data_IF_655706306644
#
_entry.id   IF_655706306644
#
_cell.length_a   1.000
_cell.length_b   1.000
_cell.length_c   1.000
_cell.angle_alpha   90.00
_cell.angle_beta   90.00
_cell.angle_gamma   90.00
#
_symmetry.space_group_name_H-M   'P 1'
#
loop_
_entity.id
_entity.type
_entity.pdbx_description
1 polymer ?
#
# COMPACT_ATOMS: atom_id res chain seq x y z
N UNK A 1 20.48 31.67 -4.01
CA UNK A 1 19.31 30.95 -3.53
C UNK A 1 19.92 29.35 -2.72
N UNK A 2 19.76 28.92 -1.60
CA UNK A 2 20.90 27.44 -1.42
C UNK A 2 19.61 26.39 -1.93
N UNK A 3 19.82 25.28 -2.88
CA UNK A 3 19.20 24.41 -2.51
C UNK A 3 19.06 23.13 -1.29
N UNK A 4 18.44 23.09 -0.17
CA UNK A 4 19.09 22.61 0.82
C UNK A 4 18.62 20.83 0.98
N UNK A 5 18.09 20.67 -0.58
CA UNK A 5 17.69 19.26 -0.87
C UNK A 5 18.01 19.21 -2.12
N UNK A 6 18.11 17.59 -2.80
CA UNK A 6 18.19 17.36 -4.22
C UNK A 6 16.95 17.35 -4.95
N UNK A 7 16.20 15.90 -4.00
CA UNK A 7 15.39 15.83 -4.34
C UNK A 7 14.00 16.30 -2.94
N UNK A 8 12.89 16.27 -3.08
CA UNK A 8 11.81 15.92 -2.45
C UNK A 8 10.60 14.90 -2.50
N UNK A 9 9.75 14.40 -1.51
CA UNK A 9 9.34 13.35 -2.01
C UNK A 9 8.42 13.23 -1.28
N UNK A 10 6.41 13.68 -1.75
CA UNK A 10 5.54 14.12 -1.09
C UNK A 10 4.44 13.08 -0.97
N UNK A 11 4.57 12.36 0.39
CA UNK A 11 3.49 11.00 0.63
C UNK A 11 4.61 9.96 0.81
N UNK A 12 4.50 9.48 2.19
CA UNK A 12 4.86 8.36 2.55
C UNK A 12 4.55 6.98 2.10
N UNK A 13 3.34 6.74 1.20
CA UNK A 13 2.67 5.62 0.80
C UNK A 13 4.08 4.61 0.10
N UNK A 14 3.52 3.99 -0.64
CA UNK A 14 4.26 2.65 -1.61
C UNK A 14 5.21 3.50 -2.06
N UNK A 15 4.69 4.12 -3.47
CA UNK A 15 5.48 4.57 -4.26
C UNK A 15 6.63 5.58 -3.79
N UNK A 16 6.18 6.25 -2.98
CA UNK A 16 7.02 7.55 -2.34
C UNK A 16 8.13 6.84 -1.18
N UNK A 17 7.89 5.57 -0.86
CA UNK A 17 9.09 4.87 -0.33
C UNK A 17 10.07 4.51 -1.29
N UNK A 18 9.85 3.76 -2.47
CA UNK A 18 10.69 3.57 -3.21
C UNK A 18 11.03 4.72 -3.68
N UNK A 19 10.61 5.97 -4.08
CA UNK A 19 11.32 6.82 -4.88
C UNK A 19 12.33 7.52 -3.62
N UNK A 20 11.94 8.04 -2.75
CA UNK A 20 12.77 8.35 -1.16
C UNK A 20 14.15 7.53 -1.21
N UNK A 21 13.77 6.55 -1.00
CA UNK A 21 14.92 5.21 -1.09
C UNK A 21 15.53 5.31 -2.54
N UNK A 22 15.35 5.50 -3.46
CA UNK A 22 15.71 5.35 -5.03
C UNK A 22 16.89 6.53 -4.95
N UNK A 23 16.23 7.52 -4.44
CA UNK A 23 16.80 9.22 -4.74
C UNK A 23 17.97 9.24 -3.53
N UNK A 24 17.77 8.38 -2.31
CA UNK A 24 18.61 8.66 -1.42
C UNK A 24 20.11 7.87 -1.45
N UNK A 25 19.70 6.61 -2.17
CA UNK A 25 20.65 5.52 -2.43
C UNK A 25 21.37 6.14 -3.55
N UNK A 26 20.88 6.76 -4.67
CA UNK A 26 21.97 7.10 -5.39
C UNK A 26 22.73 8.39 -4.85
N UNK A 27 22.54 8.80 -3.84
CA UNK A 27 23.51 9.95 -3.26
C UNK A 27 23.13 11.17 -3.23
N UNK A 28 21.14 11.46 -3.59
CA UNK A 28 20.83 12.67 -3.38
C UNK A 28 20.36 12.99 -2.28
N UNK A 29 20.63 14.30 -1.92
CA UNK A 29 19.88 14.60 0.08
C UNK A 29 18.73 14.24 -0.36
N UNK A 30 17.57 13.81 0.21
CA UNK A 30 16.61 13.79 0.14
C UNK A 30 15.93 14.32 1.15
N UNK A 31 14.39 14.12 1.10
CA UNK A 31 13.55 14.86 1.96
C UNK A 31 12.12 13.96 1.50
N UNK A 32 12.08 13.44 2.80
CA UNK A 32 10.49 12.55 2.27
C UNK A 32 9.40 13.56 3.17
N UNK A 33 8.23 14.21 2.94
CA UNK A 33 7.19 14.80 3.55
C UNK A 33 6.00 14.07 3.71
N UNK A 34 5.76 13.44 4.83
CA UNK A 34 4.36 12.82 4.93
C UNK A 34 3.64 13.15 5.65
N UNK A 35 2.11 13.06 5.98
CA UNK A 35 1.26 13.83 6.63
C UNK A 35 1.37 13.58 8.13
N UNK A 36 1.75 12.23 8.32
CA UNK A 36 1.41 11.53 9.10
C UNK A 36 2.92 10.40 8.90
N UNK A 37 3.75 10.30 10.45
CA UNK A 37 5.08 9.68 10.05
C UNK A 37 4.17 7.80 10.75
N UNK A 38 3.58 7.72 11.59
CA UNK A 38 2.83 6.58 11.79
C UNK A 38 2.04 5.93 10.54
N UNK A 39 2.11 6.46 9.44
CA UNK A 39 0.64 5.44 8.26
C UNK A 39 2.31 5.64 7.46
N UNK A 40 3.03 5.53 7.47
CA UNK A 40 4.26 5.21 6.10
C UNK A 40 4.17 3.97 6.33
N UNK A 41 4.06 3.83 4.51
CA UNK A 41 4.00 2.23 4.05
C UNK A 41 2.58 1.37 4.51
N UNK A 42 1.58 2.29 5.19
CA UNK A 42 0.49 1.61 5.69
C UNK A 42 -0.45 0.83 4.24
N UNK A 43 -0.47 -0.11 3.87
CA UNK A 43 -1.16 -1.02 3.65
C UNK A 43 -2.71 -0.88 3.54
N UNK A 44 -3.77 0.06 3.08
CA UNK A 44 -4.84 0.63 3.13
C UNK A 44 -5.69 -0.33 2.73
N UNK A 45 -5.60 -1.65 1.75
CA UNK A 45 -6.36 -2.21 0.99
C UNK A 45 -6.27 -3.64 1.66
N UNK A 46 -6.00 -4.08 0.07
CA UNK A 46 -5.56 -5.61 1.19
C UNK A 46 -4.21 -5.84 1.73
N UNK A 47 -4.25 -6.76 2.81
CA UNK A 47 -3.19 -7.31 3.97
C UNK A 47 -2.44 -8.28 2.89
N UNK A 48 -1.82 -7.60 1.04
CA UNK A 48 -0.83 -8.84 0.95
C UNK A 48 0.18 -8.00 -0.59
N UNK A 49 1.10 -8.76 -0.57
CA UNK A 49 2.34 -8.14 -2.05
C UNK A 49 1.80 -9.65 -2.49
N UNK A 50 2.01 -8.47 -4.45
CA UNK A 50 2.19 -9.96 -5.43
C UNK A 50 0.56 -10.30 -5.70
N UNK A 51 0.65 -11.23 -6.29
CA UNK A 51 -0.41 -11.84 -7.70
C UNK A 51 -0.03 -12.08 -8.90
N UNK A 52 -0.81 -12.41 -9.46
CA UNK A 52 -0.60 -12.84 -11.37
C UNK A 52 0.71 -11.59 -11.86
N UNK A 53 -0.04 -10.11 -12.28
CA UNK A 53 0.36 -9.48 -12.50
C UNK A 53 2.18 -8.60 -12.08
N UNK A 54 1.30 -8.63 -10.73
CA UNK A 54 1.83 -7.66 -9.54
C UNK A 54 3.03 -8.35 -8.74
N UNK A 55 2.98 -9.92 -9.04
CA UNK A 55 4.18 -10.56 -8.16
C UNK A 55 5.78 -10.39 -8.91
N UNK A 56 5.49 -10.39 -10.46
CA UNK A 56 6.52 -10.22 -11.37
C UNK A 56 6.83 -8.78 -11.40
N UNK A 57 6.03 -7.44 -10.90
CA UNK A 57 6.57 -6.06 -11.36
C UNK A 57 7.24 -6.39 -9.72
N UNK A 58 6.49 -6.44 -8.23
CA UNK A 58 7.94 -6.80 -7.23
C UNK A 58 9.32 -7.34 -7.11
N UNK A 59 9.50 -8.21 -8.47
CA UNK A 59 10.38 -9.01 -8.80
C UNK A 59 11.14 -7.98 -9.43
N UNK A 60 10.59 -7.39 -10.44
CA UNK A 60 11.56 -5.86 -11.02
C UNK A 60 11.69 -5.03 -10.56
N UNK A 61 10.88 -4.12 -9.42
CA UNK A 61 11.64 -3.63 -8.52
C UNK A 61 12.67 -4.09 -7.25
N UNK A 62 12.49 -5.15 -6.99
CA UNK A 62 13.45 -5.97 -6.53
C UNK A 62 15.05 -5.82 -7.40
N UNK A 63 14.65 -6.38 -8.71
CA UNK A 63 15.89 -6.74 -9.43
C UNK A 63 16.50 -4.89 -9.57
N UNK A 64 16.14 -3.62 -9.70
CA UNK A 64 16.10 -2.66 -9.69
C UNK A 64 16.94 -2.01 -8.50
N UNK A 65 17.21 -2.64 -7.44
CA UNK A 65 17.19 -2.65 -6.17
C UNK A 65 16.36 -1.59 -4.95
N UNK A 66 14.96 -1.60 -5.17
CA UNK A 66 13.72 -1.39 -4.87
C UNK A 66 13.78 -2.36 -3.67
N UNK A 67 13.37 -1.81 -2.64
CA UNK A 67 12.80 -2.51 -1.26
C UNK A 67 11.78 -3.23 -1.17
N UNK A 68 10.81 -3.15 -1.76
CA UNK A 68 9.53 -3.97 -1.86
C UNK A 68 9.72 -5.35 -1.50
N UNK A 69 10.64 -6.02 -2.23
CA UNK A 69 10.77 -7.36 -2.27
C UNK A 69 11.40 -8.03 -0.54
N UNK A 70 12.06 -7.43 -0.59
CA UNK A 70 12.68 -7.43 0.79
C UNK A 70 12.05 -6.99 1.97
N UNK A 71 10.98 -5.80 1.74
CA UNK A 71 10.48 -5.65 3.04
C UNK A 71 9.36 -6.66 3.51
N UNK A 72 8.62 -7.56 2.03
CA UNK A 72 7.78 -8.38 2.21
C UNK A 72 8.25 -9.82 2.77
N UNK A 73 9.38 -9.91 2.45
CA UNK A 73 10.09 -10.80 2.67
C UNK A 73 10.09 -11.17 4.42
N UNK A 74 10.62 -10.59 5.23
CA UNK A 74 11.15 -9.83 6.10
C UNK A 74 9.45 -10.07 7.09
N UNK A 75 8.16 -9.68 6.34
CA UNK A 75 7.21 -9.78 6.62
C UNK A 75 6.07 -10.37 7.22
N UNK A 76 5.86 -11.15 5.77
CA UNK A 76 5.02 -12.13 5.50
C UNK A 76 4.80 -13.07 6.06
N UNK A 77 3.14 -13.34 6.74
CA UNK A 77 2.51 -14.29 7.12
C UNK A 77 2.20 -15.61 6.57
N UNK A 78 2.27 -15.48 5.20
CA UNK A 78 1.55 -16.61 4.34
C UNK A 78 2.22 -15.84 2.83
N UNK A 79 3.03 -17.38 1.75
CA UNK A 79 3.48 -17.18 0.66
C UNK A 79 2.90 -18.03 0.28
N UNK A 80 2.74 -18.00 -1.25
CA UNK A 80 2.08 -18.62 -2.59
C UNK A 80 2.69 -18.72 -4.12
N UNK A 81 3.04 -19.65 -4.62
CA UNK A 81 3.44 -19.49 -5.96
C UNK A 81 2.21 -19.67 -6.74
N UNK A 82 1.64 -19.04 -6.74
CA UNK A 82 0.23 -18.71 -8.36
C UNK A 82 0.06 -19.75 -9.67
N UNK A 83 -0.59 -20.00 -9.56
CA UNK A 83 -0.22 -20.75 -11.71
C UNK A 83 0.70 -21.92 -11.35
N UNK A 84 1.35 -22.83 -9.97
CA UNK A 84 2.34 -23.63 -10.01
C UNK A 84 2.24 -24.90 -10.86
N UNK A 85 0.94 -25.21 -11.35
CA UNK A 85 0.63 -26.22 -11.80
C UNK A 85 0.48 -26.20 -13.35
N UNK A 86 1.21 -24.80 -13.79
CA UNK A 86 1.28 -24.12 -15.25
C UNK A 86 2.75 -24.41 -15.50
N UNK A 87 3.25 -23.58 -16.88
CA UNK A 87 4.59 -23.20 -16.99
C UNK A 87 4.98 -21.98 -16.33
N UNK A 88 6.27 -21.54 -16.14
CA UNK A 88 6.98 -20.76 -15.53
C UNK A 88 6.65 -19.82 -16.10
N UNK A 89 6.38 -19.27 -17.13
CA UNK A 89 5.78 -17.91 -17.63
C UNK A 89 4.21 -17.53 -17.18
N UNK A 90 3.70 -18.40 -16.20
CA UNK A 90 2.68 -17.89 -15.77
C UNK A 90 2.83 -18.23 -14.30
N UNK A 91 3.99 -18.36 -13.94
CA UNK A 91 3.72 -18.36 -12.29
C UNK A 91 4.09 -17.09 -11.70
N UNK A 92 3.42 -16.62 -10.65
CA UNK A 92 3.91 -15.35 -9.64
C UNK A 92 3.28 -15.67 -8.41
N UNK A 93 4.36 -14.91 -7.41
CA UNK A 93 4.55 -14.72 -6.09
C UNK A 93 3.21 -13.93 -5.51
N UNK A 94 2.59 -14.66 -4.63
CA UNK A 94 1.48 -14.01 -3.76
C UNK A 94 1.90 -14.19 -2.21
N UNK A 95 2.30 -12.97 -1.56
CA UNK A 95 2.28 -13.25 -0.24
C UNK A 95 1.13 -12.43 0.47
N UNK A 96 0.74 -12.78 1.99
CA UNK A 96 0.16 -11.80 2.93
C UNK A 96 0.94 -11.11 4.14
N UNK A 97 1.00 -10.30 3.91
CA UNK A 97 1.40 -9.29 4.97
C UNK A 97 1.20 -9.08 6.26
N UNK A 98 1.92 -9.28 7.69
CA UNK A 98 1.61 -8.20 8.42
C UNK A 98 1.73 -6.90 8.28
N UNK A 99 0.24 -6.15 8.17
CA UNK A 99 0.17 -4.78 7.59
C UNK A 99 0.88 -4.04 8.59
N UNK A 100 0.69 -4.40 9.67
CA UNK A 100 1.94 -3.42 11.18
C UNK A 100 3.09 -3.66 11.34
N UNK A 101 3.40 -5.29 10.85
CA UNK A 101 4.96 -4.88 10.97
C UNK A 101 5.82 -4.33 9.43
N UNK A 102 4.68 -4.69 8.78
CA UNK A 102 5.44 -4.28 6.97
C UNK A 102 5.36 -2.92 7.40
N UNK A 103 4.53 -1.84 7.73
CA UNK A 103 4.45 -0.17 7.72
C UNK A 103 5.63 0.09 8.42
N UNK A 104 5.86 -0.82 9.93
CA UNK A 104 7.18 -0.82 10.74
C UNK A 104 8.68 -0.98 9.90
N UNK A 105 8.35 -2.03 9.68
CA UNK A 105 9.49 -2.27 8.99
C UNK A 105 10.01 -1.29 8.09
N UNK A 106 8.95 -0.70 6.51
CA UNK A 106 9.42 0.68 6.48
C UNK A 106 9.88 2.33 5.99
N UNK A 107 8.82 1.81 7.63
CA UNK A 107 9.39 3.04 8.19
C UNK A 107 10.96 3.19 8.96
N UNK A 108 11.34 2.03 9.67
CA UNK A 108 12.59 2.00 10.04
C UNK A 108 13.36 2.00 8.84
N UNK A 109 13.31 1.15 7.90
CA UNK A 109 14.11 1.58 7.05
C UNK A 109 14.77 2.57 6.08
N UNK A 110 13.64 3.37 5.56
CA UNK A 110 13.65 4.87 5.54
C UNK A 110 14.34 5.94 6.72
N UNK A 111 13.69 5.72 7.88
CA UNK A 111 14.95 6.24 9.13
C UNK A 111 16.28 6.11 9.08
N UNK A 112 16.99 4.90 8.62
CA UNK A 112 18.04 4.60 8.72
C UNK A 112 18.77 4.26 7.53
N UNK A 113 18.08 4.82 6.44
CA UNK A 113 18.76 5.07 4.85
C UNK A 113 19.54 6.58 5.34
N UNK A 114 20.78 6.82 5.08
CA UNK A 114 21.59 7.69 4.90
C UNK A 114 20.80 8.65 3.64
N UNK A 115 21.72 10.37 3.31
CA UNK A 115 21.07 10.82 2.83
C UNK A 115 19.70 11.05 2.82
N UNK A 116 18.92 10.44 3.51
CA UNK A 116 17.54 10.66 3.72
C UNK A 116 16.73 11.23 5.23
N UNK A 117 16.64 11.97 5.05
CA UNK A 117 15.67 12.93 5.67
C UNK A 117 13.67 12.74 6.09
N UNK A 118 13.44 11.91 6.76
CA UNK A 118 11.63 11.65 7.22
C UNK A 118 10.99 13.13 7.85
N UNK A 119 10.23 13.47 7.94
CA UNK A 119 9.59 14.65 8.32
C UNK A 119 7.90 14.44 8.34
N UNK A 120 7.29 15.10 9.18
CA UNK A 120 5.79 15.19 9.57
C UNK A 120 5.55 16.46 8.86
N UNK A 121 4.89 17.04 7.74
CA UNK A 121 4.56 18.03 7.21
C UNK A 121 3.17 17.23 5.67
N UNK A 122 2.21 17.89 5.90
CA UNK A 122 1.01 19.07 4.96
C UNK A 122 1.52 19.18 4.11
N UNK A 123 1.78 18.91 2.58
CA UNK A 123 2.34 20.03 1.76
C UNK A 123 0.92 20.32 0.90
N UNK A 124 1.04 21.83 1.11
CA UNK A 124 -0.24 22.42 -0.04
C UNK A 124 0.48 23.27 -1.17
N UNK A 125 1.45 23.56 -1.51
CA UNK A 125 1.54 24.18 -2.66
C UNK A 125 3.17 23.89 -2.80
N UNK A 126 3.47 23.94 -4.54
CA UNK A 126 4.78 23.77 -5.20
C UNK A 126 5.58 25.33 -5.54
N UNK A 127 6.31 25.50 -5.00
CA UNK A 127 7.35 26.64 -5.17
C UNK A 127 7.63 26.58 -6.81
N UNK A 128 7.43 27.68 -7.69
CA UNK A 128 7.95 27.58 -8.99
C UNK A 128 8.37 29.16 -9.70
N UNK A 129 9.68 28.88 -10.14
CA UNK A 129 10.40 30.05 -10.87
C UNK A 129 10.00 29.64 -12.84
N UNK A 130 8.85 30.35 -13.08
CA UNK A 130 8.90 30.25 -14.59
C UNK A 130 8.27 29.02 -14.85
N UNK A 131 8.55 28.13 -15.48
CA UNK A 131 8.65 26.29 -15.49
C UNK A 131 9.30 25.83 -14.52
N UNK A 132 10.34 26.36 -14.03
CA UNK A 132 11.57 25.34 -13.27
C UNK A 132 10.76 25.26 -11.76
N UNK A 133 10.57 23.94 -11.30
CA UNK A 133 10.18 23.52 -9.84
C UNK A 133 11.86 24.36 -8.88
N UNK A 134 11.26 24.35 -7.61
CA UNK A 134 12.42 25.16 -6.65
C UNK A 134 12.10 24.81 -5.07
N UNK A 135 10.97 23.61 -5.25
CA UNK A 135 10.64 23.41 -3.80
C UNK A 135 9.21 23.12 -3.50
N UNK A 136 8.50 23.12 -2.06
CA UNK A 136 7.71 22.58 -1.43
C UNK A 136 6.94 23.81 -0.57
N UNK A 137 5.69 24.26 -0.48
CA UNK A 137 5.29 24.92 1.11
C UNK A 137 4.46 24.09 2.04
N UNK A 138 4.37 23.85 3.20
CA UNK A 138 3.78 23.36 4.04
C UNK A 138 2.64 24.26 4.34
N UNK A 139 1.57 23.70 4.92
CA UNK A 139 0.30 23.96 5.66
C UNK A 139 1.08 25.08 6.67
N UNK A 140 2.14 24.92 7.38
CA UNK A 140 2.35 26.34 7.88
C UNK A 140 3.44 26.84 7.31
N UNK A 141 3.51 27.28 6.36
CA UNK A 141 3.94 28.20 5.91
C UNK A 141 5.80 27.98 5.55
N UNK A 142 6.32 26.29 6.17
CA UNK A 142 7.39 26.45 6.08
C UNK A 142 7.76 26.15 4.42
N UNK A 143 8.63 27.25 3.79
CA UNK A 143 9.37 26.83 2.27
C UNK A 143 10.44 25.77 2.18
N UNK A 144 10.44 24.58 1.51
CA UNK A 144 11.71 23.59 1.79
C UNK A 144 11.56 23.84 -0.01
N UNK A 145 13.30 24.03 0.11
CA UNK A 145 13.53 24.11 -1.11
C UNK A 145 14.86 22.85 -1.60
N UNK A 146 14.37 22.73 -3.34
CA UNK A 146 14.63 21.05 -3.83
C UNK A 146 15.16 21.33 -5.42
N UNK A 147 16.04 20.95 -6.00
CA UNK A 147 16.05 20.64 -7.64
C UNK A 147 15.19 20.00 -8.28
N UNK A 148 14.48 18.95 -7.42
CA UNK A 148 13.24 18.18 -7.98
C UNK A 148 12.38 18.01 -6.98
N UNK A 149 10.76 17.60 -7.55
CA UNK A 149 10.15 16.96 -6.58
C UNK A 149 9.53 16.02 -6.86
N UNK A 150 8.97 14.72 -6.25
CA UNK A 150 7.94 13.97 -6.40
C UNK A 150 6.71 13.44 -5.62
N UNK A 151 6.17 13.44 -6.47
CA UNK A 151 4.41 13.63 -6.10
C UNK A 151 3.93 12.20 -5.66
N UNK A 152 3.81 11.62 -4.80
CA UNK A 152 2.96 10.59 -4.56
C UNK A 152 1.98 10.68 -3.22
N UNK A 153 0.82 11.35 -3.83
CA UNK A 153 -0.11 11.35 -2.69
C UNK A 153 -1.23 10.65 -2.40
N UNK A 154 -1.06 9.49 -3.08
CA UNK A 154 -2.15 8.46 -3.06
C UNK A 154 -3.49 8.64 -3.26
N UNK A 155 -4.21 8.21 -2.46
CA UNK A 155 -5.81 8.74 -2.40
C UNK A 155 -6.09 9.87 -1.75
N UNK A 156 -5.19 10.78 -1.17
CA UNK A 156 -5.04 11.86 -0.22
C UNK A 156 -6.04 13.31 -1.16
N UNK A 157 -5.18 13.36 -2.26
CA UNK A 157 -5.53 14.63 -3.10
C UNK A 157 -6.97 14.90 -3.75
N UNK A 158 -7.68 15.83 -2.97
CA UNK A 158 -9.16 16.01 -3.28
C UNK A 158 -9.99 14.87 -2.74
N UNK A 159 -9.28 14.14 -1.83
CA UNK A 159 -10.24 12.10 -1.11
C UNK A 159 -11.63 12.90 -0.69
N UNK A 160 -11.86 11.74 -0.98
CA UNK A 160 -13.54 11.54 -0.29
C UNK A 160 -14.12 10.07 -0.03
N UNK A 161 -13.91 10.26 1.15
CA UNK A 161 -14.58 8.81 1.69
C UNK A 161 -15.98 8.17 1.27
N UNK A 162 -16.76 7.05 0.40
CA UNK A 162 -18.06 7.29 0.44
C UNK A 162 -18.93 5.94 0.71
N UNK A 163 -19.76 6.04 1.76
CA UNK A 163 -20.55 4.93 2.44
C UNK A 163 -21.70 5.13 2.19
N UNK A 164 -22.71 4.24 1.49
CA UNK A 164 -24.10 4.33 0.96
C UNK A 164 -24.01 5.73 0.66
N UNK A 165 -24.66 6.73 1.23
CA UNK A 165 -25.25 8.36 1.10
C UNK A 165 -24.47 8.97 1.98
N UNK A 166 -23.25 8.36 2.79
CA UNK A 166 -22.62 9.14 3.60
C UNK A 166 -21.51 9.40 2.43
N UNK A 167 -21.20 10.91 2.67
CA UNK A 167 -19.86 11.55 2.02
C UNK A 167 -18.73 12.40 3.18
N UNK A 168 -18.13 11.96 3.52
CA UNK A 168 -16.60 12.69 4.45
C UNK A 168 -15.34 13.00 3.46
N UNK A 169 -15.25 13.80 3.87
CA UNK A 169 -13.66 14.26 3.32
C UNK A 169 -12.78 13.71 4.04
N UNK A 170 -11.35 13.21 2.84
CA UNK A 170 -10.82 12.49 3.95
C UNK A 170 -9.47 11.34 2.82
N UNK A 171 -8.53 10.93 2.91
CA UNK A 171 -7.75 10.59 1.84
C UNK A 171 -7.80 8.79 2.22
N UNK A 172 -7.61 8.45 3.70
CA UNK A 172 -8.60 6.92 3.87
C UNK A 172 -9.43 7.41 5.55
N UNK A 173 -9.74 6.00 5.63
CA UNK A 173 -10.80 6.22 7.02
C UNK A 173 -9.97 6.53 8.06
N UNK A 174 -10.56 8.47 9.06
CA UNK A 174 -9.77 8.50 10.09
C UNK A 174 -8.63 9.48 9.72
N UNK A 175 -8.01 9.48 8.75
CA UNK A 175 -6.99 10.44 7.26
C UNK A 175 -7.50 11.82 7.24
N UNK A 176 -7.00 13.17 6.84
CA UNK A 176 -7.18 14.28 6.28
C UNK A 176 -7.03 14.31 4.77
N UNK A 177 -8.21 14.33 4.41
CA UNK A 177 -7.31 15.29 2.44
C UNK A 177 -6.41 15.99 2.55
N UNK A 178 -5.78 16.01 1.15
CA UNK A 178 -4.92 16.76 1.09
C UNK A 178 -5.90 18.21 -0.11
N UNK A 179 -6.27 18.59 0.33
CA UNK A 179 -7.12 19.75 -0.43
C UNK A 179 -6.39 20.69 -1.21
N UNK A 180 -5.64 21.86 -0.43
CA UNK A 180 -4.69 22.88 -0.85
C UNK A 180 -4.21 22.69 -1.71
N UNK A 181 -2.75 21.34 -1.84
CA UNK A 181 -2.17 20.84 -2.69
C UNK A 181 -2.94 20.60 -4.57
N UNK A 182 -4.51 20.29 -4.25
CA UNK A 182 -5.16 19.90 -5.77
C UNK A 182 -5.46 21.42 -6.07
N UNK A 183 -5.45 22.51 -5.31
CA UNK A 183 -6.05 23.89 -5.41
C UNK A 183 -4.67 24.52 -6.35
N UNK A 184 -3.49 24.13 -5.76
CA UNK A 184 -2.00 24.50 -6.45
C UNK A 184 -1.98 23.84 -7.61
N UNK A 185 -1.80 22.62 -7.82
CA UNK A 185 -1.84 21.95 -9.53
C UNK A 185 -2.87 22.40 -10.49
N UNK A 186 -4.04 22.49 -9.81
CA UNK A 186 -4.75 23.31 -10.90
C UNK A 186 -4.10 24.69 -11.62
N UNK A 187 -4.22 25.85 -10.74
CA UNK A 187 -3.62 26.76 -10.30
C UNK A 187 -2.37 27.24 -11.54
N UNK A 188 -1.50 25.63 -11.33
CA UNK A 188 -0.32 25.45 -12.39
C UNK A 188 -1.13 24.90 -13.78
N UNK A 189 -1.86 25.28 -14.13
CA UNK A 189 -2.82 24.64 -15.34
C UNK A 189 -2.41 23.06 -15.47
N UNK A 190 -2.43 22.40 -14.34
CA UNK A 190 -2.95 20.73 -14.48
C UNK A 190 -3.95 20.35 -14.27
N UNK A 191 -5.09 19.70 -15.09
CA UNK A 191 -6.12 19.01 -15.43
C UNK A 191 -6.23 17.92 -14.36
N UNK A 192 -7.38 17.66 -13.63
CA UNK A 192 -7.35 16.95 -12.53
C UNK A 192 -8.36 16.08 -12.64
N UNK A 193 -8.41 14.89 -12.49
CA UNK A 193 -9.67 13.78 -13.17
C UNK A 193 -10.05 13.28 -11.54
N UNK A 194 -11.25 12.45 -11.62
CA UNK A 194 -11.19 11.65 -10.04
C UNK A 194 -11.39 10.37 -10.42
N UNK A 195 -10.90 9.11 -9.84
CA UNK A 195 -11.08 7.78 -10.10
C UNK A 195 -11.64 7.34 -8.37
N UNK A 196 -12.09 6.10 -8.56
CA UNK A 196 -12.56 5.55 -7.54
C UNK A 196 -12.27 4.20 -6.67
N UNK A 197 -12.33 3.74 -5.93
CA UNK A 197 -11.93 2.09 -5.45
C UNK A 197 -12.49 1.99 -4.11
N UNK A 198 -12.84 0.87 -4.15
CA UNK A 198 -13.43 0.56 -3.17
C UNK A 198 -12.46 -0.29 -1.95
N UNK A 199 -13.16 -0.76 -0.62
CA UNK A 199 -12.51 -1.55 0.33
C UNK A 199 -13.04 -2.20 0.89
N UNK A 200 -13.09 -3.59 1.20
CA UNK A 200 -14.25 -4.69 2.18
C UNK A 200 -14.53 -3.90 3.62
N UNK A 201 -15.40 -4.12 4.07
CA UNK A 201 -15.62 -3.95 5.51
C UNK A 201 -14.31 -4.93 6.18
N UNK A 202 -13.98 -4.44 7.41
CA UNK A 202 -13.29 -5.36 8.21
C UNK A 202 -13.82 -5.95 9.46
N UNK A 203 -13.98 -7.12 9.81
CA UNK A 203 -14.54 -7.89 10.44
C UNK A 203 -13.72 -8.72 11.59
N UNK A 204 -14.53 -8.49 12.62
CA UNK A 204 -13.81 -9.48 13.93
C UNK A 204 -13.39 -10.65 14.07
N UNK A 205 -12.31 -11.26 14.19
CA UNK A 205 -11.89 -12.93 13.85
C UNK A 205 -13.45 -13.69 15.10
N UNK A 206 -12.74 -13.18 15.86
CA UNK A 206 -14.37 -13.95 16.95
C UNK A 206 -15.81 -14.08 16.32
N UNK A 207 -16.01 -13.41 16.01
CA UNK A 207 -17.39 -13.32 15.29
C UNK A 207 -17.41 -14.21 14.26
N UNK A 208 -16.58 -14.80 14.09
CA UNK A 208 -16.42 -15.96 12.34
C UNK A 208 -15.98 -17.36 12.83
N UNK A 209 -17.12 -18.33 12.20
CA UNK A 209 -17.21 -19.97 12.38
C UNK A 209 -16.38 -20.30 11.45
N UNK A 210 -14.90 -20.21 11.92
CA UNK A 210 -13.66 -20.79 10.81
C UNK A 210 -14.22 -22.32 10.59
N UNK A 211 -15.01 -22.99 10.79
CA UNK A 211 -15.53 -24.69 10.90
C UNK A 211 -16.26 -24.60 9.61
N UNK A 212 -16.83 -23.69 8.82
CA UNK A 212 -17.19 -23.53 7.72
C UNK A 212 -16.36 -23.30 6.72
N UNK A 213 -15.46 -22.91 6.91
CA UNK A 213 -14.16 -22.18 5.79
C UNK A 213 -13.60 -23.10 5.25
N UNK A 214 -13.31 -23.37 3.98
CA UNK A 214 -12.20 -24.07 3.28
C UNK A 214 -10.74 -23.59 3.86
N UNK A 215 -9.28 -24.36 4.59
CA UNK A 215 -8.34 -23.63 4.78
C UNK A 215 -7.55 -23.57 2.96
N UNK A 216 -6.84 -22.45 3.20
CA UNK A 216 -5.94 -22.34 2.07
C UNK A 216 -4.60 -21.76 2.68
N UNK A 217 -3.56 -23.00 3.16
CA UNK A 217 -2.50 -23.01 3.30
C UNK A 217 -1.21 -22.32 2.64
N UNK A 218 -0.31 -21.99 2.79
CA UNK A 218 1.04 -21.46 2.57
C UNK A 218 2.02 -22.64 1.37
N UNK A 219 2.94 -21.77 1.03
CA UNK A 219 3.70 -22.86 0.38
C UNK A 219 4.75 -23.91 1.05
N UNK A 220 5.00 -25.15 0.91
CA UNK A 220 5.96 -25.73 1.70
C UNK A 220 7.18 -26.05 1.53
N UNK A 221 7.54 -24.74 -0.34
CA UNK A 221 8.93 -24.99 0.12
C UNK A 221 9.05 -23.48 0.24
N UNK A 222 10.72 -23.27 0.77
CA UNK A 222 10.76 -21.71 0.92
C UNK A 222 10.69 -21.10 -0.57
N UNK A 223 10.21 -19.66 -0.36
CA UNK A 223 9.79 -18.53 -1.92
C UNK A 223 9.62 -17.56 -1.26
N UNK A 224 11.03 -16.23 -1.94
CA UNK A 224 11.02 -15.42 -1.09
C UNK A 224 10.28 -14.35 -2.73
N UNK A 225 10.73 -12.92 -2.67
CA UNK A 225 10.27 -11.97 -3.56
C UNK A 225 11.51 -11.36 -4.05
N UNK A 226 12.38 -11.36 -3.14
CA UNK A 226 13.91 -10.93 -3.10
C UNK A 226 14.77 -11.83 -3.54
N UNK A 227 15.71 -11.60 -4.22
CA UNK A 227 16.41 -12.46 -5.27
C UNK A 227 17.66 -12.32 -4.14
N UNK A 228 18.05 -11.51 -3.29
CA UNK A 228 18.77 -11.71 -2.54
C UNK A 228 18.71 -12.99 -1.21
N UNK A 229 17.50 -13.00 -0.84
CA UNK A 229 16.93 -14.02 -0.14
C UNK A 229 16.38 -15.84 -0.48
N UNK A 230 16.43 -15.63 -1.90
CA UNK A 230 16.64 -16.82 -2.65
C UNK A 230 17.89 -17.25 -2.66
N UNK A 231 19.26 -16.53 -2.79
CA UNK A 231 20.69 -17.09 -2.67
C UNK A 231 20.92 -17.84 -1.47
N UNK A 232 20.58 -17.27 0.01
CA UNK A 232 20.80 -17.93 1.23
C UNK A 232 20.26 -19.43 1.70
N UNK A 233 21.40 -19.83 2.28
CA UNK A 233 21.11 -21.03 2.81
C UNK A 233 20.39 -21.10 3.96
N UNK A 234 20.04 -20.35 4.78
CA UNK A 234 19.43 -19.44 5.75
C UNK A 234 18.42 -19.65 5.67
N UNK A 235 16.91 -20.04 6.08
CA UNK A 235 15.90 -19.55 6.36
C UNK A 235 15.58 -18.50 7.51
N UNK A 236 14.82 -17.57 7.19
CA UNK A 236 14.28 -16.62 8.20
C UNK A 236 13.11 -16.99 8.77
N UNK A 237 13.44 -17.19 10.25
CA UNK A 237 12.33 -17.84 10.91
C UNK A 237 11.78 -16.88 12.01
N UNK A 238 10.57 -16.09 12.00
CA UNK A 238 10.12 -14.71 12.22
C UNK A 238 9.65 -15.86 13.85
N UNK A 239 9.90 -15.54 14.99
CA UNK A 239 9.64 -15.59 16.46
C UNK A 239 8.57 -15.05 16.30
N UNK A 240 8.14 -14.17 16.22
CA UNK A 240 6.93 -13.32 16.46
C UNK A 240 5.50 -14.03 15.31
N UNK A 241 5.79 -14.79 14.49
CA UNK A 241 5.24 -15.84 14.14
C UNK A 241 4.77 -17.32 14.56
N UNK A 242 5.56 -17.82 15.52
CA UNK A 242 5.63 -18.95 16.37
C UNK A 242 4.26 -19.69 16.52
N UNK A 243 3.50 -18.55 16.90
CA UNK A 243 1.78 -18.56 17.46
C UNK A 243 1.30 -17.43 16.49
N UNK A 244 -0.10 -17.96 16.61
CA UNK A 244 -1.40 -17.17 15.94
C UNK A 244 -0.98 -15.65 16.48
N UNK A 245 -1.55 -14.50 15.77
CA UNK A 245 -1.51 -13.41 16.39
C UNK A 245 -2.92 -13.23 17.32
N UNK A 246 -3.85 -14.49 16.91
CA UNK A 246 -4.95 -14.95 18.01
C UNK A 246 -5.30 -16.17 18.04
N UNK A 247 -5.78 -16.98 19.11
CA UNK A 247 -5.95 -18.17 19.58
C UNK A 247 -7.08 -18.74 18.86
N UNK A 248 -7.80 -17.62 18.25
CA UNK A 248 -9.07 -18.10 17.44
C UNK A 248 -9.34 -18.48 15.99
N UNK A 249 -7.66 -18.51 15.53
CA UNK A 249 -7.66 -18.78 14.49
C UNK A 249 -7.29 -20.16 14.26
N UNK A 250 -7.79 -21.01 13.72
CA UNK A 250 -7.29 -22.48 13.66
C UNK A 250 -6.30 -22.50 12.55
N UNK A 251 -4.74 -23.15 13.26
CA UNK A 251 -3.83 -23.34 12.59
C UNK A 251 -3.08 -24.90 13.31
N UNK A 252 -4.25 -26.02 12.04
CA UNK A 252 -4.13 -27.48 12.34
C UNK A 252 -2.82 -28.18 11.76
N UNK A 253 -1.89 -27.49 10.72
CA UNK A 253 -1.11 -27.72 10.07
C UNK A 253 -0.04 -26.02 9.98
N UNK A 254 1.33 -26.44 10.10
CA UNK A 254 2.31 -25.53 10.15
C UNK A 254 3.30 -26.35 8.82
N UNK A 255 3.98 -25.33 8.17
CA UNK A 255 4.78 -25.58 7.26
C UNK A 255 6.45 -25.81 7.14
N UNK A 256 6.89 -26.57 6.62
CA UNK A 256 8.78 -27.48 7.09
C UNK A 256 9.80 -26.61 7.31
N UNK A 257 9.13 -25.42 6.67
CA UNK A 257 10.52 -23.85 6.67
C UNK A 257 10.52 -23.10 7.50
N UNK A 258 9.69 -22.60 7.49
CA UNK A 258 8.71 -21.36 8.53
C UNK A 258 7.56 -21.46 8.97
N UNK A 259 6.63 -20.88 9.95
CA UNK A 259 5.51 -20.46 10.22
C UNK A 259 4.59 -19.63 9.59
N UNK A 260 3.73 -20.38 9.07
CA UNK A 260 2.56 -19.53 8.21
C UNK A 260 1.49 -19.78 8.63
N UNK A 261 0.16 -18.40 8.54
CA UNK A 261 -0.86 -18.66 8.66
C UNK A 261 -2.08 -18.94 7.30
N UNK A 262 -2.59 -19.83 7.48
CA UNK A 262 -3.63 -20.08 6.38
C UNK A 262 -4.58 -18.67 6.20
N UNK A 263 -5.35 -19.40 4.69
CA UNK A 263 -6.21 -18.15 4.68
C UNK A 263 -7.48 -18.82 4.43
N UNK A 264 -8.32 -18.39 5.22
CA UNK A 264 -10.11 -18.69 5.17
C UNK A 264 -11.04 -18.72 4.04
N UNK A 265 -11.55 -19.29 3.34
CA UNK A 265 -12.15 -19.18 1.94
C UNK A 265 -13.79 -19.46 2.04
N UNK A 266 -14.43 -18.44 1.90
CA UNK A 266 -16.03 -18.62 2.19
C UNK A 266 -16.34 -18.04 -0.04
N UNK A 267 -17.77 -18.48 0.14
CA UNK A 267 -18.31 -18.17 -1.05
C UNK A 267 -19.62 -17.26 -0.47
N UNK A 268 -20.25 -16.19 -1.82
CA UNK A 268 -21.28 -15.88 -1.74
C UNK A 268 -22.59 -16.56 -1.84
N UNK A 269 -23.99 -16.58 -1.48
CA UNK A 269 -25.16 -17.53 -1.50
C UNK A 269 -26.01 -16.53 -2.44
N UNK A 270 -27.05 -17.24 -2.90
CA UNK A 270 -28.25 -16.34 -3.85
C UNK A 270 -28.92 -15.19 -2.86
N UNK A 271 -29.43 -15.67 -1.51
CA UNK A 271 -29.55 -15.05 -0.66
C UNK A 271 -28.63 -13.16 -0.64
N UNK A 272 -27.11 -13.56 -0.42
CA UNK A 272 -26.46 -12.55 -0.20
C UNK A 272 -26.71 -11.32 -1.63
N UNK A 273 -26.97 -12.20 -2.86
CA UNK A 273 -26.91 -11.50 -3.45
C UNK A 273 -28.47 -10.86 -3.88
N UNK A 274 -29.63 -11.12 -3.16
CA UNK A 274 -30.72 -10.69 -3.38
C UNK A 274 -30.55 -9.54 -2.30
N UNK A 275 -30.10 -9.41 -1.29
CA UNK A 275 -29.77 -8.61 -0.28
C UNK A 275 -29.02 -7.47 -0.95
N UNK A 276 -27.87 -7.62 -1.66
CA UNK A 276 -27.52 -7.08 -2.70
C UNK A 276 -28.63 -5.91 -3.62
N UNK A 277 -29.24 -6.50 -4.05
CA UNK A 277 -29.95 -6.00 -5.48
C UNK A 277 -30.94 -5.33 -4.67
N UNK A 278 -31.70 -5.89 -3.11
CA UNK A 278 -32.56 -4.85 -3.00
C UNK A 278 -32.48 -3.35 -1.85
N UNK A 279 -30.23 -3.19 -2.34
CA UNK A 279 -30.08 -1.92 -1.42
C UNK A 279 -29.19 -1.53 -2.48
N UNK A 280 -29.00 -1.85 -4.08
CA UNK A 280 -28.23 -1.28 -4.77
C UNK A 280 -28.81 0.26 -5.03
N UNK A 281 -30.14 0.51 -4.88
CA UNK A 281 -30.31 2.19 -5.07
C UNK A 281 -29.67 3.21 -4.25
N UNK A 282 -28.45 2.21 -3.04
CA UNK A 282 -28.12 3.18 -1.77
C UNK A 282 -26.62 2.77 -2.35
N UNK A 283 -26.17 2.15 -2.99
CA UNK A 283 -25.01 2.10 -3.58
C UNK A 283 -24.14 3.25 -4.31
N UNK A 284 -23.21 3.73 -3.90
CA UNK A 284 -22.73 5.44 -4.66
C UNK A 284 -22.60 5.29 -6.01
N UNK A 285 -22.24 3.72 -7.04
CA UNK A 285 -22.49 3.92 -8.18
C UNK A 285 -23.63 4.12 -8.67
N UNK A 286 -24.62 3.94 -7.81
CA UNK A 286 -26.19 3.97 -8.71
C UNK A 286 -27.19 5.45 -8.30
N UNK A 287 -26.44 5.98 -7.55
CA UNK A 287 -27.29 7.12 -6.65
C UNK A 287 -26.96 8.29 -7.37
N UNK A 288 -25.90 8.40 -8.27
CA UNK A 288 -25.41 9.54 -9.12
C UNK A 288 -24.64 10.63 -8.38
N UNK A 289 -24.60 10.33 -7.21
CA UNK A 289 -23.82 11.07 -6.08
C UNK A 289 -22.49 10.94 -6.11
N UNK A 290 -21.98 9.94 -7.59
CA UNK A 290 -20.09 10.56 -8.30
C UNK A 290 -20.80 11.07 -9.66
N UNK A 291 -19.50 11.64 -9.72
CA UNK A 291 -19.22 12.13 -10.83
C UNK A 291 -17.80 11.48 -10.66
N UNK A 292 -17.88 11.11 -11.80
CA UNK A 292 -15.90 10.23 -12.37
C UNK A 292 -16.28 8.95 -13.27
N UNK A 293 -15.63 8.97 -13.83
CA UNK A 293 -15.04 7.85 -14.97
C UNK A 293 -15.07 6.72 -14.40
N UNK A 294 -15.75 5.68 -14.10
CA UNK A 294 -15.78 4.12 -13.57
C UNK A 294 -14.90 3.32 -13.88
N UNK A 295 -13.83 2.65 -13.18
CA UNK A 295 -12.94 1.68 -13.95
C UNK A 295 -13.63 0.60 -14.82
N UNK A 296 -13.38 -0.08 -16.02
CA UNK A 296 -13.97 -0.96 -16.66
C UNK A 296 -14.11 -2.29 -16.44
N UNK A 297 -13.40 -2.11 -14.88
CA UNK A 297 -12.96 -3.19 -14.65
C UNK A 297 -13.63 -3.11 -12.49
N UNK A 298 -15.05 -3.61 -12.04
CA UNK A 298 -15.44 -2.97 -11.36
C UNK A 298 -15.07 -4.04 -10.05
N UNK A 299 -14.71 -4.11 -9.24
CA UNK A 299 -14.73 -5.01 -8.02
C UNK A 299 -14.96 -4.97 -7.40
N UNK A 300 -15.97 -3.99 -6.99
CA UNK A 300 -17.20 -4.02 -5.76
C UNK A 300 -17.91 -5.35 -6.54
N UNK A 301 -18.30 -6.33 -5.41
CA UNK A 301 -19.76 -6.84 -4.65
C UNK A 301 -21.19 -6.57 -5.52
#
# INVERSE_FOLDING_TARGET
MEFIYDVIVVGGGHSGVEAALASAKMGARTLLLSMSLDTIGWMSCNPSIGGSAKGHLVREIDALGGAMGQLIDQTFIQIRLLNDSKGPAVHALRAQADKKRYAWTVQRTLENTPNLSVKQATVEGLLIQGDRIEGVQTQLGTKYRAKAVVLTTGTFLGGRLITGESITEGGRAGEKAALRLSTSLIELGFRLGRLKTGTPPRLDARTIDFSQTSIQYGSDKPLYFSFENQNTTEVDRPFWLDQPPHPVYPIERQTPWRPQMPCYLVHTTPETHDIIRANLDRAPMFTGVIEGVGPRYCPSI
#
